data_IF_982690800652
#
_entry.id   IF_982690800652
#
_cell.length_a   1.000
_cell.length_b   1.000
_cell.length_c   1.000
_cell.angle_alpha   90.00
_cell.angle_beta   90.00
_cell.angle_gamma   90.00
#
_symmetry.space_group_name_H-M   'P 1'
#
loop_
_entity.id
_entity.type
_entity.pdbx_description
1 polymer ?
#
# COMPACT_ATOMS: atom_id res chain seq x y z
N UNK A 1 -21.97 5.83 15.00
CA UNK A 1 -20.20 6.21 15.93
C UNK A 1 -18.96 5.99 15.50
N UNK A 2 -18.98 5.03 14.23
CA UNK A 2 -17.66 4.88 13.80
C UNK A 2 -17.13 6.50 13.23
N UNK A 3 -17.61 7.12 12.10
CA UNK A 3 -17.56 8.60 11.90
C UNK A 3 -16.59 9.43 13.09
N UNK A 4 -17.47 9.34 13.96
CA UNK A 4 -16.56 10.64 15.32
C UNK A 4 -15.68 9.76 15.82
N UNK A 5 -15.47 8.54 15.99
CA UNK A 5 -14.24 8.01 16.35
C UNK A 5 -13.24 8.18 15.63
N UNK A 6 -13.38 7.85 14.19
CA UNK A 6 -12.39 7.69 12.84
C UNK A 6 -11.88 9.21 13.39
N UNK A 7 -13.05 10.51 13.22
CA UNK A 7 -12.55 11.52 13.14
C UNK A 7 -11.62 12.34 14.23
N UNK A 8 -12.29 11.74 15.13
CA UNK A 8 -11.17 12.04 16.72
C UNK A 8 -10.08 11.73 16.64
N UNK A 9 -9.93 10.22 16.25
CA UNK A 9 -8.77 9.35 16.21
C UNK A 9 -7.37 10.02 15.20
N UNK A 10 -8.44 10.66 13.92
CA UNK A 10 -7.19 11.35 12.74
C UNK A 10 -6.84 12.71 13.50
N UNK A 11 -7.67 12.92 14.59
CA UNK A 11 -6.73 14.35 14.74
C UNK A 11 -5.51 14.43 15.80
N UNK A 12 -6.06 12.75 16.71
CA UNK A 12 -4.36 12.70 17.38
C UNK A 12 -3.44 12.21 16.58
N UNK A 13 -4.00 11.64 15.31
CA UNK A 13 -2.74 10.62 14.51
C UNK A 13 -2.15 11.76 13.75
N UNK A 14 -2.95 12.93 13.14
CA UNK A 14 -1.82 13.78 12.59
C UNK A 14 -0.75 14.44 13.25
N UNK A 15 -1.13 14.61 14.84
CA UNK A 15 0.39 15.25 15.42
C UNK A 15 1.09 14.30 16.41
N UNK A 16 0.78 12.97 16.47
CA UNK A 16 1.52 12.07 16.92
C UNK A 16 1.89 11.13 16.92
N UNK A 17 1.58 10.91 15.31
CA UNK A 17 2.33 9.90 14.68
C UNK A 17 3.25 10.50 13.90
N UNK A 18 4.12 9.39 13.29
CA UNK A 18 5.24 9.82 12.68
C UNK A 18 5.08 9.25 10.77
N UNK A 19 3.85 8.19 11.34
CA UNK A 19 3.83 7.55 9.42
C UNK A 19 2.70 6.91 10.07
N UNK A 20 1.75 7.09 9.24
CA UNK A 20 0.25 6.04 9.06
C UNK A 20 0.16 5.32 8.32
N UNK A 21 0.15 3.65 8.33
CA UNK A 21 -0.60 2.94 7.33
C UNK A 21 -1.97 3.07 6.95
N UNK A 22 -2.48 3.59 6.34
CA UNK A 22 -3.59 3.68 5.70
C UNK A 22 -4.40 2.23 4.96
N UNK A 23 -5.51 1.33 6.44
CA UNK A 23 -6.47 -0.09 5.71
C UNK A 23 -7.72 0.28 6.20
N UNK A 24 -8.31 0.38 4.82
CA UNK A 24 -9.72 0.00 4.81
C UNK A 24 -10.41 -1.21 4.78
N UNK A 25 -10.98 -1.33 5.52
CA UNK A 25 -12.12 -2.75 5.59
C UNK A 25 -13.15 -2.72 4.36
N UNK A 26 -13.17 -1.89 3.45
CA UNK A 26 -13.99 -1.61 2.12
C UNK A 26 -12.83 -2.18 1.35
N UNK A 27 -12.02 -1.95 0.97
CA UNK A 27 -10.96 -2.15 0.20
C UNK A 27 -10.18 -3.97 0.15
N UNK A 28 -10.56 -4.62 1.76
CA UNK A 28 -10.77 -5.63 1.70
C UNK A 28 -11.36 -6.68 1.38
N UNK A 29 -12.77 -6.22 2.04
CA UNK A 29 -13.93 -7.03 1.00
C UNK A 29 -13.80 -6.89 -0.20
N UNK A 30 -13.70 -6.09 -0.48
CA UNK A 30 -13.50 -6.14 -2.51
C UNK A 30 -12.26 -6.65 -2.99
N UNK A 31 -10.96 -6.77 -2.34
CA UNK A 31 -10.38 -7.35 -2.59
C UNK A 31 -10.41 -8.95 -2.12
N UNK A 32 -11.51 -9.40 -1.28
CA UNK A 32 -11.54 -10.82 -1.07
C UNK A 32 -12.67 -11.43 -2.11
N UNK A 33 -13.76 -10.50 -2.40
CA UNK A 33 -14.63 -11.09 -3.26
C UNK A 33 -14.38 -10.81 -4.22
N UNK A 34 -13.77 -9.73 -4.97
CA UNK A 34 -13.57 -9.74 -6.69
C UNK A 34 -12.01 -10.35 -6.94
N UNK A 35 -11.27 -10.28 -6.35
CA UNK A 35 -9.65 -11.02 -6.86
C UNK A 35 -9.67 -11.81 -6.07
N UNK A 36 -10.00 -12.43 -4.85
CA UNK A 36 -9.25 -14.28 -4.32
C UNK A 36 -10.68 -14.71 -4.41
N UNK A 37 -12.24 -14.20 -4.94
CA UNK A 37 -13.18 -14.63 -5.52
C UNK A 37 -13.79 -15.68 -4.22
N UNK A 38 -13.61 -14.97 -3.08
CA UNK A 38 -14.36 -15.41 -1.52
C UNK A 38 -15.55 -14.59 -1.72
N UNK A 39 -16.98 -15.58 -1.62
CA UNK A 39 -18.02 -15.21 -1.60
C UNK A 39 -18.76 -14.66 -0.63
N UNK A 40 -17.94 -15.23 0.51
CA UNK A 40 -18.61 -14.54 1.90
C UNK A 40 -17.12 -14.90 3.15
N UNK A 41 -16.42 -13.41 2.56
CA UNK A 41 -15.48 -13.24 3.42
C UNK A 41 -15.53 -12.95 4.99
N UNK A 42 -14.68 -13.56 5.35
CA UNK A 42 -14.40 -13.70 7.22
C UNK A 42 -13.35 -12.92 7.87
N UNK A 43 -13.18 -12.54 8.68
CA UNK A 43 -12.27 -11.77 9.70
C UNK A 43 -10.74 -12.15 9.30
N UNK A 44 -10.71 -13.58 9.07
CA UNK A 44 -9.74 -14.68 9.21
C UNK A 44 -8.91 -14.26 7.77
N UNK A 45 -9.96 -13.89 6.93
CA UNK A 45 -9.73 -13.99 4.99
C UNK A 45 -8.94 -12.25 5.13
N UNK A 46 -9.85 -11.19 6.18
CA UNK A 46 -9.19 -9.99 5.91
C UNK A 46 -7.97 -10.01 6.73
N UNK A 47 -7.86 -10.44 8.02
CA UNK A 47 -6.44 -10.76 8.61
C UNK A 47 -5.41 -11.04 7.93
N UNK A 48 -5.51 -12.19 7.48
CA UNK A 48 -4.67 -12.91 6.17
C UNK A 48 -4.22 -11.47 5.29
N UNK A 49 -5.31 -11.04 4.76
CA UNK A 49 -4.45 -9.73 3.70
C UNK A 49 -3.52 -8.95 4.70
N UNK A 50 -4.13 -8.59 5.50
CA UNK A 50 -3.01 -7.06 6.41
C UNK A 50 -2.15 -7.89 6.77
N UNK A 51 -1.76 -9.00 7.86
CA UNK A 51 -0.51 -9.64 7.96
C UNK A 51 0.36 -10.17 6.49
N UNK A 52 -0.09 -10.40 5.68
CA UNK A 52 0.84 -10.20 4.36
C UNK A 52 1.15 -8.44 4.08
N UNK A 53 0.69 -7.74 4.21
CA UNK A 53 1.02 -6.13 4.05
C UNK A 53 2.28 -5.91 5.12
N UNK A 54 1.27 -5.95 6.26
CA UNK A 54 2.37 -5.74 7.72
C UNK A 54 4.00 -6.28 7.46
N UNK A 55 3.98 -7.54 6.91
CA UNK A 55 4.89 -8.76 7.19
C UNK A 55 5.82 -8.20 5.34
N UNK A 56 5.27 -7.52 4.56
CA UNK A 56 5.60 -6.85 3.83
C UNK A 56 6.57 -5.49 4.15
N UNK A 57 6.09 -4.30 4.71
CA UNK A 57 6.53 -3.96 5.06
C UNK A 57 7.53 -3.44 6.25
N UNK A 58 7.74 -4.57 7.28
CA UNK A 58 8.49 -4.54 8.26
C UNK A 58 9.89 -5.15 7.95
N UNK A 59 9.92 -5.93 6.13
CA UNK A 59 10.55 -6.61 5.96
C UNK A 59 12.35 -6.14 6.27
N UNK A 60 12.23 -4.96 5.77
CA UNK A 60 13.71 -4.64 5.67
C UNK A 60 14.22 -4.71 7.39
N UNK A 61 13.42 -4.55 8.29
CA UNK A 61 14.01 -4.44 9.68
C UNK A 61 13.90 -5.69 10.13
N UNK A 62 13.28 -7.15 9.64
CA UNK A 62 13.72 -8.20 10.16
C UNK A 62 14.75 -9.36 9.08
N UNK A 63 14.71 -8.86 8.03
CA UNK A 63 15.69 -9.77 7.02
C UNK A 63 17.19 -8.73 6.76
N UNK A 64 18.36 -9.58 6.34
CA UNK A 64 19.20 -8.59 5.79
C UNK A 64 18.55 -8.66 4.29
N UNK A 65 18.76 -7.14 3.86
CA UNK A 65 18.58 -6.81 2.35
C UNK A 65 19.91 -6.29 1.79
N UNK A 66 19.33 -5.83 0.27
CA UNK A 66 20.82 -5.64 -0.22
C UNK A 66 20.51 -3.80 -0.18
N UNK A 67 19.19 -3.67 0.14
CA UNK A 67 19.00 -1.71 0.35
C UNK A 67 18.25 -1.98 1.62
N UNK A 68 19.09 -2.38 2.59
CA UNK A 68 18.49 -2.16 4.47
C UNK A 68 18.19 -0.59 3.87
N UNK A 69 16.48 -0.29 4.63
CA UNK A 69 15.82 0.73 4.78
C UNK A 69 15.31 0.54 6.12
N UNK A 70 15.58 1.13 7.35
CA UNK A 70 15.43 1.39 9.09
C UNK A 70 14.21 2.10 8.40
N UNK A 71 12.72 1.91 9.81
CA UNK A 71 11.81 2.55 9.65
C UNK A 71 11.91 3.85 9.22
N UNK A 72 12.86 4.81 10.18
CA UNK A 72 12.92 6.02 10.13
C UNK A 72 13.64 6.53 8.36
N UNK A 73 14.42 5.94 8.24
CA UNK A 73 14.45 6.02 6.77
C UNK A 73 13.68 5.94 5.62
N UNK A 74 13.09 4.87 5.94
CA UNK A 74 11.16 4.86 5.36
C UNK A 74 10.94 6.11 5.45
N UNK A 75 10.94 6.76 6.63
CA UNK A 75 9.65 7.86 6.84
C UNK A 75 10.54 9.60 6.30
N UNK A 76 12.21 9.43 6.67
CA UNK A 76 12.63 10.06 5.93
C UNK A 76 12.59 10.38 4.43
N UNK A 77 12.61 9.32 4.09
CA UNK A 77 12.01 9.64 2.33
C UNK A 77 10.72 9.28 1.61
N UNK A 78 9.65 8.76 3.09
CA UNK A 78 8.45 8.91 1.98
C UNK A 78 7.54 10.59 2.84
N UNK A 79 7.56 10.98 3.91
CA UNK A 79 7.10 12.07 4.29
C UNK A 79 8.13 13.12 4.22
N UNK A 80 7.22 14.03 3.21
CA UNK A 80 8.11 15.20 2.66
C UNK A 80 7.87 16.43 3.41
N UNK A 81 6.08 16.17 3.78
CA UNK A 81 5.55 17.26 4.73
C UNK A 81 5.24 16.89 6.06
N UNK A 82 5.22 17.11 7.44
CA UNK A 82 5.70 16.26 8.61
C UNK A 82 3.91 16.08 8.92
N UNK A 83 3.09 16.69 8.09
CA UNK A 83 1.57 16.49 8.69
C UNK A 83 0.96 15.15 7.33
N UNK A 84 1.89 15.29 6.50
CA UNK A 84 1.27 14.27 4.91
C UNK A 84 2.17 12.85 5.00
N UNK A 85 1.76 12.00 6.33
CA UNK A 85 2.11 10.99 6.81
C UNK A 85 1.64 9.73 6.50
N UNK A 86 0.47 10.25 6.12
CA UNK A 86 -0.78 8.86 5.91
C UNK A 86 -0.38 8.37 4.02
N UNK A 87 -0.14 6.73 4.25
CA UNK A 87 0.48 5.81 3.41
C UNK A 87 -0.88 5.23 2.78
N UNK A 88 -0.99 5.05 1.70
CA UNK A 88 -1.62 3.82 1.05
C UNK A 88 -0.49 2.84 0.82
N UNK A 89 -1.36 1.68 0.90
CA UNK A 89 -1.29 0.19 0.91
C UNK A 89 -1.09 -0.67 -0.23
N UNK A 90 -0.14 -0.85 -0.58
CA UNK A 90 -0.95 -2.35 -1.60
C UNK A 90 -0.17 -3.69 -1.88
N UNK A 91 -0.30 -4.65 -2.30
CA UNK A 91 0.47 -6.08 -2.34
C UNK A 91 0.02 -6.75 -3.50
N UNK A 92 1.13 -7.60 -4.43
CA UNK A 92 1.16 -8.41 -5.28
C UNK A 92 1.88 -8.99 -4.90
N UNK A 93 1.52 -10.77 -5.63
CA UNK A 93 0.16 -11.14 -6.12
C UNK A 93 -0.78 -11.73 -5.02
N UNK A 94 -1.91 -11.68 -5.37
CA UNK A 94 -3.10 -11.55 -4.45
C UNK A 94 -3.67 -12.78 -5.52
N UNK A 95 -3.44 -14.11 -4.81
CA UNK A 95 -3.40 -15.22 -5.51
C UNK A 95 -4.80 -15.88 -4.97
N UNK A 96 -5.90 -16.73 -4.93
CA UNK A 96 -6.79 -17.48 -4.79
C UNK A 96 -6.21 -18.50 -4.91
N UNK A 97 -6.61 -19.07 -3.37
CA UNK A 97 -6.12 -20.66 -2.89
C UNK A 97 -6.95 -21.56 -3.56
N UNK A 98 -5.51 -22.30 -4.29
CA UNK A 98 -5.48 -23.57 -5.20
C UNK A 98 -5.18 -23.28 -6.56
N UNK A 99 -4.97 -21.63 -6.65
CA UNK A 99 -4.59 -20.99 -7.95
C UNK A 99 -2.91 -21.11 -7.77
N UNK A 100 -2.04 -21.11 -6.72
CA UNK A 100 -0.57 -20.93 -6.80
C UNK A 100 0.23 -21.48 -7.31
N UNK A 101 -0.19 -22.91 -8.08
CA UNK A 101 0.62 -23.73 -8.72
C UNK A 101 0.72 -23.27 -9.68
N UNK A 102 -0.09 -22.97 -10.63
CA UNK A 102 -0.51 -22.33 -12.10
C UNK A 102 -0.29 -21.15 -12.74
N UNK A 103 0.34 -20.19 -11.34
CA UNK A 103 0.38 -19.06 -11.67
C UNK A 103 2.43 -18.68 -11.69
N UNK A 104 3.19 -18.63 -12.90
CA UNK A 104 4.71 -17.80 -12.56
C UNK A 104 4.27 -16.60 -12.74
N UNK A 105 4.43 -15.88 -11.75
CA UNK A 105 4.65 -14.23 -11.72
C UNK A 105 5.58 -14.19 -12.47
N UNK A 106 5.99 -12.65 -12.83
CA UNK A 106 7.15 -12.14 -13.49
C UNK A 106 7.16 -11.25 -12.53
N UNK A 107 8.47 -10.36 -12.46
CA UNK A 107 8.89 -8.80 -11.67
C UNK A 107 8.03 -7.62 -12.32
N UNK A 108 7.84 -8.21 -13.74
CA UNK A 108 7.17 -7.02 -14.91
C UNK A 108 5.66 -7.38 -14.18
N UNK A 109 4.60 -8.37 -14.00
CA UNK A 109 3.90 -8.91 -13.23
C UNK A 109 3.81 -8.31 -11.84
N UNK A 110 4.60 -8.35 -10.83
CA UNK A 110 3.92 -8.28 -9.96
C UNK A 110 4.29 -6.66 -10.09
N UNK A 111 5.09 -5.63 -10.39
CA UNK A 111 5.21 -4.56 -10.51
C UNK A 111 3.67 -3.69 -10.61
N UNK A 112 3.79 -4.70 -12.36
CA UNK A 112 2.38 -3.81 -12.31
C UNK A 112 1.04 -4.08 -11.67
N UNK A 113 1.14 -4.73 -10.87
CA UNK A 113 0.12 -5.24 -9.97
C UNK A 113 -0.08 -4.69 -8.49
N UNK A 114 1.17 -3.85 -8.13
CA UNK A 114 1.80 -3.26 -7.36
C UNK A 114 0.63 -1.93 -7.21
N UNK A 115 0.93 -1.72 -8.41
CA UNK A 115 0.36 -0.29 -8.51
C UNK A 115 -1.08 -0.26 -9.26
N UNK A 116 -1.52 -1.12 -9.41
CA UNK A 116 -3.06 -1.64 -9.73
C UNK A 116 -4.56 -1.31 -8.98
N UNK A 117 -5.12 -0.37 -9.42
CA UNK A 117 -5.96 0.47 -7.96
C UNK A 117 -6.67 -1.03 -7.23
N UNK A 118 -6.98 -2.37 -8.21
CA UNK A 118 -7.80 -3.43 -7.43
C UNK A 118 -6.78 -4.02 -6.23
N UNK A 119 -5.55 -3.99 -5.66
CA UNK A 119 -4.35 -4.44 -5.20
C UNK A 119 -3.98 -3.65 -4.03
N UNK A 120 -4.96 -2.53 -3.79
CA UNK A 120 -4.40 -1.38 -2.59
C UNK A 120 -5.47 -1.96 -1.54
N UNK A 121 -4.64 -1.59 -0.50
CA UNK A 121 -5.86 -2.07 0.54
C UNK A 121 -6.32 -0.45 1.11
N UNK A 122 -6.28 0.31 0.58
CA UNK A 122 -7.11 1.89 0.87
C UNK A 122 -7.97 2.37 -0.26
N UNK A 123 -8.93 2.60 0.41
CA UNK A 123 -10.31 3.18 -0.23
C UNK A 123 -10.28 4.31 -1.39
N UNK A 124 -9.20 4.42 -2.17
CA UNK A 124 -8.66 5.19 -2.76
C UNK A 124 -8.69 5.25 -4.11
N UNK A 125 -8.73 5.97 -5.47
CA UNK A 125 -8.28 5.90 -6.88
C UNK A 125 -6.64 6.77 -6.66
N UNK A 126 -5.55 5.74 -6.77
CA UNK A 126 -4.70 6.68 -7.66
C UNK A 126 -4.47 7.38 -8.36
N UNK A 127 -5.56 7.24 -9.43
CA UNK A 127 -5.77 7.99 -11.06
C UNK A 127 -6.10 9.54 -10.57
N UNK A 128 -6.96 9.37 -9.45
CA UNK A 128 -7.38 10.84 -8.86
C UNK A 128 -6.23 11.76 -8.29
N UNK A 129 -5.23 11.07 -7.96
CA UNK A 129 -4.64 12.01 -7.44
C UNK A 129 -2.99 11.90 -7.94
N UNK A 130 -1.88 12.45 -7.13
CA UNK A 130 -0.29 12.58 -7.45
C UNK A 130 0.42 11.88 -6.58
N UNK A 131 1.20 10.52 -6.68
CA UNK A 131 2.25 9.92 -5.60
C UNK A 131 3.19 11.37 -5.56
N UNK A 132 3.45 11.53 -4.19
CA UNK A 132 4.44 12.74 -3.59
C UNK A 132 5.58 11.86 -3.67
N UNK A 133 5.56 10.53 -3.28
CA UNK A 133 6.95 9.59 -2.69
C UNK A 133 6.05 7.97 -2.78
N UNK A 134 6.51 7.00 -3.64
CA UNK A 134 6.64 5.70 -3.09
C UNK A 134 7.51 4.93 -2.85
N UNK A 135 7.35 3.68 -2.25
CA UNK A 135 8.41 2.94 -1.83
C UNK A 135 7.51 1.16 -2.14
N UNK A 136 8.54 0.41 -2.59
CA UNK A 136 8.03 -0.72 -3.25
C UNK A 136 9.20 -1.51 -2.94
N UNK A 137 8.64 -2.39 -1.68
CA UNK A 137 9.35 -3.64 -0.96
C UNK A 137 8.87 -4.86 -1.80
N UNK A 138 9.84 -5.45 -2.33
CA UNK A 138 10.40 -6.85 -3.22
C UNK A 138 11.02 -7.39 -2.59
N UNK A 139 10.47 -9.12 -2.72
CA UNK A 139 10.45 -9.91 -1.96
C UNK A 139 10.70 -11.60 -2.83
N UNK A 140 11.27 -12.49 -3.00
CA UNK A 140 11.58 -13.53 -3.43
C UNK A 140 13.11 -13.46 -4.07
N UNK A 141 13.44 -14.75 -4.99
CA UNK A 141 14.60 -14.96 -5.70
C UNK A 141 14.32 -13.97 -7.26
N UNK A 142 14.36 -12.88 -7.21
CA UNK A 142 14.67 -12.08 -8.31
C UNK A 142 15.87 -11.11 -8.48
N UNK A 143 15.90 -10.48 -10.13
CA UNK A 143 17.23 -9.60 -10.04
C UNK A 143 16.89 -8.36 -10.15
N UNK A 144 18.17 -7.64 -9.61
CA UNK A 144 17.53 -6.11 -8.89
C UNK A 144 17.94 -5.21 -10.04
N UNK A 145 18.36 -5.95 -11.06
CA UNK A 145 18.66 -5.11 -12.73
C UNK A 145 17.04 -5.14 -13.48
N UNK A 146 16.16 -6.38 -13.26
CA UNK A 146 15.11 -6.46 -13.73
C UNK A 146 13.82 -5.59 -12.89
N UNK A 147 14.25 -5.26 -11.59
CA UNK A 147 13.29 -4.69 -10.56
C UNK A 147 13.52 -3.16 -10.57
N UNK A 148 14.57 -2.49 -10.93
CA UNK A 148 15.05 -1.47 -11.61
C UNK A 148 14.47 -0.76 -12.84
N UNK A 149 14.92 -1.58 -13.59
CA UNK A 149 14.15 -1.79 -14.92
C UNK A 149 12.72 -1.61 -15.15
N UNK A 150 12.01 -2.31 -14.28
CA UNK A 150 10.56 -2.43 -14.36
C UNK A 150 10.01 -0.31 -13.58
N UNK A 151 10.93 -0.77 -12.63
CA UNK A 151 10.12 0.38 -11.50
C UNK A 151 10.70 2.31 -12.43
N UNK A 152 11.64 1.83 -13.41
CA UNK A 152 11.84 3.11 -14.32
C UNK A 152 10.95 3.17 -15.56
N UNK A 153 10.61 2.12 -15.89
CA UNK A 153 9.36 1.94 -17.15
C UNK A 153 7.88 2.02 -16.32
N UNK A 154 7.54 1.67 -15.11
CA UNK A 154 6.54 2.45 -14.33
C UNK A 154 5.90 4.22 -14.19
N UNK A 155 7.15 4.59 -13.77
CA UNK A 155 7.65 6.01 -14.02
C UNK A 155 7.34 6.63 -14.93
N UNK A 156 8.31 6.24 -16.00
CA UNK A 156 8.35 6.71 -17.62
C UNK A 156 6.78 6.70 -17.84
N UNK A 157 6.11 5.31 -18.12
CA UNK A 157 4.84 5.71 -18.55
C UNK A 157 3.69 6.21 -17.89
N UNK A 158 4.17 6.46 -16.22
CA UNK A 158 3.13 7.00 -15.70
C UNK A 158 3.84 8.55 -15.04
N UNK A 159 4.59 9.19 -15.77
CA UNK A 159 4.67 10.18 -15.21
C UNK A 159 3.65 11.23 -14.53
N UNK A 160 2.68 11.34 -15.39
CA UNK A 160 1.63 11.87 -14.62
C UNK A 160 0.67 11.54 -13.34
N UNK A 161 1.22 10.84 -13.27
CA UNK A 161 1.20 10.29 -11.72
C UNK A 161 1.31 10.38 -10.74
N UNK A 162 3.11 11.22 -11.11
CA UNK A 162 4.39 11.38 -9.55
C UNK A 162 4.47 12.89 -9.90
N UNK A 163 4.80 13.19 -8.76
CA UNK A 163 5.17 15.12 -8.84
C UNK A 163 6.39 14.84 -9.36
N UNK A 164 6.83 15.93 -10.08
CA UNK A 164 7.43 16.59 -10.87
C UNK A 164 8.99 17.63 -9.57
N UNK A 165 8.33 17.96 -8.80
CA UNK A 165 9.60 18.76 -7.95
C UNK A 165 9.84 17.85 -7.06
N UNK A 166 9.56 16.36 -6.91
CA UNK A 166 10.40 15.63 -5.98
C UNK A 166 10.98 14.69 -6.93
N UNK A 167 12.80 15.31 -6.81
CA UNK A 167 13.22 14.08 -8.02
C UNK A 167 13.29 12.57 -7.25
N UNK A 168 13.93 11.37 -7.94
CA UNK A 168 14.04 10.10 -7.40
C UNK A 168 12.69 9.62 -6.22
N UNK A 169 11.70 10.21 -6.37
CA UNK A 169 10.63 10.06 -5.47
C UNK A 169 10.13 8.69 -5.15
N UNK A 170 10.54 7.84 -6.08
CA UNK A 170 10.30 6.25 -5.46
C UNK A 170 11.58 5.16 -5.58
N UNK A 171 11.48 4.68 -4.14
CA UNK A 171 12.14 3.65 -3.77
C UNK A 171 12.01 2.26 -4.13
N UNK A 172 12.74 1.35 -4.14
CA UNK A 172 12.51 -0.02 -4.02
C UNK A 172 13.61 -0.40 -3.04
N UNK A 173 13.35 -1.77 -2.71
CA UNK A 173 14.06 -2.53 -1.43
C UNK A 173 13.46 -3.92 -2.40
N UNK A 174 15.10 -5.05 -1.84
CA UNK A 174 14.74 -6.03 -2.27
C UNK A 174 15.24 -7.38 -1.47
N UNK A 175 14.43 -8.01 -1.05
CA UNK A 175 14.66 -9.43 0.04
C UNK A 175 14.90 -10.42 -0.72
N UNK A 176 15.92 -11.04 -0.54
CA UNK A 176 15.86 -12.61 -0.77
C UNK A 176 15.09 -13.49 -0.32
N UNK A 177 14.56 -13.08 0.88
CA UNK A 177 13.51 -13.97 1.94
C UNK A 177 12.04 -13.86 1.12
N UNK A 178 12.00 -15.41 0.48
CA UNK A 178 10.65 -14.58 0.08
C UNK A 178 9.75 -15.29 1.22
N UNK A 179 7.76 -15.21 1.40
CA UNK A 179 7.06 -15.27 2.19
C UNK A 179 6.83 -17.04 2.41
N UNK A 180 6.22 -17.87 3.20
CA UNK A 180 5.79 -18.73 2.95
C UNK A 180 5.05 -19.37 2.05
N UNK A 181 4.00 -18.50 1.43
CA UNK A 181 2.87 -19.31 0.72
C UNK A 181 3.23 -18.52 -0.61
N UNK A 182 4.66 -17.99 -1.36
CA UNK A 182 4.26 -17.44 -2.42
C UNK A 182 6.11 -17.02 -2.83
N UNK A 183 6.51 -17.82 -4.11
CA UNK A 183 7.66 -17.25 -4.43
C UNK A 183 8.75 -16.21 -4.19
N UNK A 184 7.76 -15.18 -5.32
CA UNK A 184 7.44 -14.04 -4.86
C UNK A 184 6.42 -12.79 -4.82
N UNK A 185 6.76 -11.65 -4.05
CA UNK A 185 5.75 -10.94 -4.01
C UNK A 185 6.18 -9.45 -3.72
N UNK A 186 5.94 -8.33 -4.01
CA UNK A 186 6.26 -6.59 -3.65
C UNK A 186 5.18 -6.31 -2.48
N UNK A 187 5.53 -5.42 -1.42
CA UNK A 187 4.44 -4.54 -0.85
C UNK A 187 4.93 -3.21 -1.22
N UNK A 188 3.55 -2.40 -1.54
CA UNK A 188 3.83 -0.93 -1.99
C UNK A 188 3.49 -0.19 -1.12
N UNK A 189 3.89 0.64 -0.85
CA UNK A 189 3.26 2.26 -0.24
C UNK A 189 3.69 3.30 -0.78
N UNK A 190 2.44 3.97 -0.74
CA UNK A 190 2.42 5.00 -1.36
C UNK A 190 2.44 6.56 -0.71
N UNK A 191 2.80 7.56 -0.70
CA UNK A 191 2.07 8.72 -0.35
C UNK A 191 1.73 9.93 -1.42
N UNK A 192 0.48 9.66 -1.13
CA UNK A 192 -0.52 9.76 -2.90
C UNK A 192 -1.60 10.72 -1.90
N UNK A 193 -2.21 12.29 -2.79
CA UNK A 193 -2.86 12.77 -2.50
C UNK A 193 -4.17 12.10 -2.90
N UNK A 194 -4.56 11.16 -4.10
CA UNK A 194 -5.49 10.33 -3.11
C UNK A 194 -6.39 10.09 -2.26
N UNK A 195 -5.07 9.56 -1.14
CA UNK A 195 -5.59 9.59 0.22
C UNK A 195 -6.87 10.91 0.84
N UNK A 196 -6.81 11.74 0.39
CA UNK A 196 -7.99 12.94 0.45
C UNK A 196 -9.59 12.55 0.04
N UNK A 197 -9.24 11.41 -1.00
CA UNK A 197 -10.96 10.98 -0.92
C UNK A 197 -11.49 10.10 0.25
N UNK A 198 -10.81 9.65 1.28
CA UNK A 198 -10.63 9.01 2.23
C UNK A 198 -11.33 9.83 3.30
N UNK A 199 -10.42 10.70 3.26
CA UNK A 199 -11.04 11.82 4.54
C UNK A 199 -11.87 12.89 4.63
N UNK A 200 -12.59 13.20 3.07
CA UNK A 200 -13.77 13.73 2.40
C UNK A 200 -14.60 12.66 2.96
N UNK A 201 -14.50 11.51 2.88
CA UNK A 201 -15.96 10.35 2.94
C UNK A 201 -15.82 10.59 4.42
N UNK A 202 -15.37 9.86 5.77
CA UNK A 202 -14.94 10.29 6.80
C UNK A 202 -15.75 11.49 7.38
N UNK A 203 -15.36 13.03 6.78
CA UNK A 203 -15.92 13.96 7.04
C UNK A 203 -16.98 14.56 6.69
N UNK A 204 -17.70 13.57 5.69
CA UNK A 204 -19.33 13.63 4.82
C UNK A 204 -19.95 12.59 6.14
N UNK A 205 -19.51 11.73 6.82
CA UNK A 205 -20.37 10.86 7.30
C UNK A 205 -20.23 12.07 8.53
N UNK A 206 -18.73 11.84 9.34
CA UNK A 206 -19.52 12.98 10.97
C UNK A 206 -20.09 13.88 10.68
N UNK A 207 -20.16 15.00 9.95
CA UNK A 207 -20.95 16.06 9.52
C UNK A 207 -22.27 16.19 9.34
N UNK A 208 -22.53 14.88 8.54
CA UNK A 208 -24.56 14.13 8.76
C UNK A 208 -24.85 14.18 10.20
N UNK A 209 -23.66 13.02 10.71
CA UNK A 209 -23.97 12.94 11.86
C UNK A 209 -23.99 14.06 13.02
N UNK A 210 -23.50 14.66 12.93
CA UNK A 210 -23.10 15.93 13.99
C UNK A 210 -23.81 16.80 14.00
N UNK A 211 -24.61 17.72 12.82
CA UNK A 211 -25.46 17.73 11.91
C UNK A 211 -26.92 17.89 13.26
N UNK A 212 -26.89 16.38 13.14
CA UNK A 212 -28.48 16.17 13.74
C UNK A 212 -28.16 15.57 15.44
N UNK A 213 -27.18 16.17 15.69
CA UNK A 213 -26.22 15.81 17.25
C UNK A 213 -26.98 14.10 17.43
N UNK A 214 -26.64 13.22 16.92
CA UNK A 214 -26.97 11.85 17.09
C UNK A 214 -25.60 11.07 16.60
#
# INVERSE_FOLDING_TARGET
VEPYNATLSLHQLVENSDQTFIISNDSLYDICFNTLKIKTPTLDNLNSLVSSVMSGITTCLRFPGQLNSDLRKLGVNMVPFPRLHFFTTGYAPFTPKGSEQFKNYTVSEITNGVFDSRNMLTACNPKNGRYLTAAVVFRGAMSMRDVEEQMVHVQTKGHDNFVEWIPNNVQTAVCNIAPKDVEMCATFVGNSTSVQELFHSVGSQFSSMFRRKA
#
